data_IF_298617827558
#
_entry.id   IF_298617827558
#
_cell.length_a   1.000
_cell.length_b   1.000
_cell.length_c   1.000
_cell.angle_alpha   90.00
_cell.angle_beta   90.00
_cell.angle_gamma   90.00
#
_symmetry.space_group_name_H-M   'P 1'
#
loop_
_entity.id
_entity.type
_entity.pdbx_description
1 polymer ?
#
# COMPACT_ATOMS: atom_id res chain seq x y z
N UNK A 1 -38.33 30.09 -37.37
CA UNK A 1 -38.73 29.53 -36.42
C UNK A 1 -39.07 27.76 -37.23
N UNK A 2 -37.71 27.06 -36.39
CA UNK A 2 -37.59 25.36 -36.10
C UNK A 2 -36.93 25.38 -34.91
N UNK A 3 -37.13 23.90 -34.10
CA UNK A 3 -36.73 23.67 -32.87
C UNK A 3 -35.81 23.10 -33.04
N UNK A 4 -34.46 23.96 -32.19
CA UNK A 4 -33.25 23.17 -31.86
C UNK A 4 -33.17 23.06 -30.37
N UNK A 5 -34.58 21.74 -30.20
CA UNK A 5 -34.57 21.66 -28.35
C UNK A 5 -34.08 19.97 -28.35
N UNK A 6 -33.83 19.68 -29.11
CA UNK A 6 -33.14 18.12 -28.94
C UNK A 6 -32.12 17.21 -29.17
N UNK A 7 -31.52 18.25 -28.19
CA UNK A 7 -29.84 17.96 -27.77
C UNK A 7 -29.00 18.14 -26.49
N UNK A 8 -30.00 18.39 -25.45
CA UNK A 8 -29.37 19.31 -24.52
C UNK A 8 -29.93 18.45 -23.08
N UNK A 9 -29.89 17.37 -23.02
CA UNK A 9 -30.73 16.55 -21.85
C UNK A 9 -29.64 14.57 -22.06
N UNK A 10 -28.46 15.04 -21.79
CA UNK A 10 -27.80 13.49 -21.16
C UNK A 10 -26.13 14.07 -20.90
N UNK A 11 -25.67 14.78 -19.92
CA UNK A 11 -24.65 14.89 -19.32
C UNK A 11 -24.66 15.62 -18.06
N UNK A 12 -25.83 16.38 -17.12
CA UNK A 12 -26.04 16.93 -15.82
C UNK A 12 -26.33 15.74 -14.80
N UNK A 13 -25.69 15.69 -13.83
CA UNK A 13 -26.05 14.80 -12.58
C UNK A 13 -25.57 13.22 -12.97
N UNK A 14 -24.04 13.08 -12.63
CA UNK A 14 -23.57 12.49 -11.78
C UNK A 14 -22.80 12.84 -11.05
N UNK A 15 -23.45 13.55 -10.19
CA UNK A 15 -23.42 14.09 -9.02
C UNK A 15 -22.65 12.90 -8.02
N UNK A 16 -21.25 12.98 -7.90
CA UNK A 16 -20.83 12.08 -6.94
C UNK A 16 -21.79 11.81 -5.71
N UNK A 17 -22.46 10.80 -5.01
CA UNK A 17 -22.68 10.76 -4.11
C UNK A 17 -21.33 10.02 -3.16
N UNK A 18 -20.30 10.78 -2.90
CA UNK A 18 -19.02 10.35 -2.51
C UNK A 18 -19.56 10.08 -1.10
N UNK A 19 -19.95 8.46 -1.04
CA UNK A 19 -20.67 7.82 0.05
C UNK A 19 -19.24 7.79 1.16
N UNK A 20 -19.77 8.94 2.21
CA UNK A 20 -18.80 8.07 3.37
C UNK A 20 -18.99 6.86 3.55
N UNK A 21 -18.10 5.77 3.02
CA UNK A 21 -18.54 3.96 3.39
C UNK A 21 -17.84 4.16 5.15
N UNK A 22 -18.90 3.94 5.38
CA UNK A 22 -18.31 3.21 6.85
C UNK A 22 -17.62 2.21 6.34
N UNK A 23 -16.50 2.31 7.63
CA UNK A 23 -15.50 1.21 7.37
C UNK A 23 -15.62 -0.32 8.01
N UNK A 24 -16.82 -0.65 8.23
CA UNK A 24 -16.97 -1.97 7.93
C UNK A 24 -17.11 -2.83 6.59
N UNK A 25 -17.25 -1.73 5.31
CA UNK A 25 -18.02 -2.79 4.03
C UNK A 25 -16.71 -3.10 3.69
N UNK A 26 -15.75 -3.11 3.74
CA UNK A 26 -14.17 -3.81 3.18
C UNK A 26 -13.97 -5.09 3.77
N UNK A 27 -14.18 -5.23 4.79
CA UNK A 27 -14.29 -6.21 5.54
C UNK A 27 -15.13 -7.56 5.43
N UNK A 28 -15.22 -8.69 4.79
CA UNK A 28 -16.67 -9.58 4.58
C UNK A 28 -17.05 -10.35 5.87
N UNK A 29 -18.04 -10.51 6.09
CA UNK A 29 -18.49 -11.07 7.40
C UNK A 29 -17.78 -12.70 7.57
N UNK A 30 -17.97 -13.35 7.25
CA UNK A 30 -17.15 -14.23 7.15
C UNK A 30 -15.61 -14.39 7.88
N UNK A 31 -14.97 -13.56 7.21
CA UNK A 31 -13.63 -12.63 7.64
C UNK A 31 -13.58 -11.75 8.72
N UNK A 32 -14.68 -11.55 9.59
CA UNK A 32 -14.50 -10.31 10.62
C UNK A 32 -14.97 -12.05 11.79
N UNK A 33 -16.06 -12.95 11.23
CA UNK A 33 -16.10 -14.06 12.24
C UNK A 33 -15.40 -14.61 12.67
N UNK A 34 -13.88 -15.13 11.83
CA UNK A 34 -12.95 -16.06 11.61
C UNK A 34 -11.94 -15.13 12.85
N UNK A 35 -11.51 -13.59 12.69
CA UNK A 35 -11.33 -12.64 12.90
C UNK A 35 -11.32 -12.25 14.67
N UNK A 36 -12.72 -12.12 14.68
CA UNK A 36 -13.26 -12.52 16.80
C UNK A 36 -12.73 -13.73 17.22
N UNK A 37 -12.94 -14.85 16.00
CA UNK A 37 -12.74 -16.20 17.05
C UNK A 37 -11.40 -16.58 17.37
N UNK A 38 -10.38 -15.81 16.49
CA UNK A 38 -9.03 -16.07 16.48
C UNK A 38 -8.73 -15.29 17.62
N UNK A 39 -8.99 -13.97 17.67
CA UNK A 39 -9.05 -13.40 19.09
C UNK A 39 -9.51 -13.32 20.39
N UNK A 40 -10.69 -13.68 20.09
CA UNK A 40 -11.16 -14.53 21.32
C UNK A 40 -10.38 -16.07 22.19
N UNK A 41 -9.54 -16.47 21.04
CA UNK A 41 -8.91 -17.72 21.36
C UNK A 41 -7.63 -17.32 21.90
N UNK A 42 -7.13 -16.29 21.39
CA UNK A 42 -5.78 -16.16 21.67
C UNK A 42 -5.11 -14.96 22.57
N UNK A 43 -6.59 -14.29 22.48
CA UNK A 43 -6.34 -12.69 23.52
C UNK A 43 -6.89 -12.96 24.57
N UNK A 44 -6.44 -14.23 25.65
CA UNK A 44 -7.15 -14.09 27.09
C UNK A 44 -7.07 -13.01 27.91
N UNK A 45 -5.39 -12.32 27.78
CA UNK A 45 -5.39 -11.29 28.56
C UNK A 45 -5.11 -10.12 27.60
N UNK A 46 -6.17 -9.15 27.70
CA UNK A 46 -5.93 -7.75 27.15
C UNK A 46 -4.53 -7.12 27.67
N UNK A 47 -4.00 -6.72 28.64
CA UNK A 47 -2.94 -6.19 29.49
C UNK A 47 -1.91 -7.07 28.64
N UNK A 48 -1.73 -8.03 28.07
CA UNK A 48 -0.63 -8.36 27.07
C UNK A 48 -0.51 -7.65 26.09
N UNK A 49 -1.83 -6.99 25.68
CA UNK A 49 -1.39 -5.87 24.61
C UNK A 49 -0.60 -4.91 24.57
N UNK A 50 -0.87 -4.49 26.06
CA UNK A 50 -0.49 -3.12 26.20
C UNK A 50 1.52 -2.72 25.67
N UNK A 51 1.41 -1.64 25.15
CA UNK A 51 2.84 -1.82 24.18
C UNK A 51 2.69 -0.66 23.20
N UNK A 52 4.00 -1.15 22.47
CA UNK A 52 4.13 -0.32 20.80
C UNK A 52 3.62 -1.04 20.33
N UNK A 53 2.41 -1.03 19.50
CA UNK A 53 1.96 -2.02 18.60
C UNK A 53 3.04 -2.27 17.56
N UNK A 54 2.22 -3.46 16.86
CA UNK A 54 3.97 -4.08 15.79
C UNK A 54 3.75 -3.48 14.29
N UNK A 55 2.44 -2.60 14.21
CA UNK A 55 2.39 -1.50 13.24
C UNK A 55 1.95 -0.26 13.84
N UNK A 56 3.20 0.68 13.70
CA UNK A 56 2.99 2.01 14.28
C UNK A 56 1.57 2.56 13.75
N UNK A 57 0.87 3.29 14.36
CA UNK A 57 -0.09 4.05 13.72
C UNK A 57 0.28 5.05 12.88
N UNK A 58 1.24 5.88 12.78
CA UNK A 58 1.74 6.90 12.24
C UNK A 58 2.17 6.11 11.15
N UNK A 59 2.29 5.32 10.49
CA UNK A 59 2.88 4.01 9.05
C UNK A 59 1.46 4.34 8.94
N UNK A 60 0.31 3.86 9.26
CA UNK A 60 -0.90 3.56 8.79
C UNK A 60 -1.26 5.02 8.10
N UNK A 61 -1.38 6.27 9.29
CA UNK A 61 -1.79 7.21 8.72
C UNK A 61 -1.37 8.19 7.79
N UNK A 62 0.27 7.55 7.60
CA UNK A 62 0.97 8.28 6.78
C UNK A 62 0.39 7.72 5.34
N UNK A 63 0.08 6.55 5.18
CA UNK A 63 -0.30 5.61 3.95
C UNK A 63 -1.11 6.19 2.99
N UNK A 64 -2.43 6.83 3.92
CA UNK A 64 -2.84 7.72 2.89
C UNK A 64 -3.32 8.90 2.56
N UNK A 65 -2.34 9.44 3.68
CA UNK A 65 -2.01 11.21 3.39
C UNK A 65 -0.92 11.39 2.64
N UNK A 66 0.62 11.05 2.82
CA UNK A 66 1.41 11.50 2.11
C UNK A 66 2.67 10.53 1.56
N UNK A 67 2.10 9.37 1.46
CA UNK A 67 2.83 8.35 0.32
C UNK A 67 2.05 8.20 -0.74
N UNK A 68 2.87 8.10 -1.76
CA UNK A 68 2.20 8.19 -3.43
C UNK A 68 2.16 6.93 -3.57
N UNK A 69 0.89 6.51 -4.42
CA UNK A 69 0.44 5.32 -4.69
C UNK A 69 1.06 3.59 -4.93
N UNK A 70 1.93 4.55 -5.59
CA UNK A 70 3.41 3.30 -5.38
C UNK A 70 3.96 2.76 -3.84
N UNK A 71 3.99 3.63 -3.24
CA UNK A 71 4.95 3.72 -2.24
C UNK A 71 3.81 2.82 -1.01
N UNK A 72 2.49 3.18 -0.92
CA UNK A 72 1.03 3.07 -0.28
C UNK A 72 1.44 1.15 -0.82
N UNK A 73 1.52 0.92 -1.98
CA UNK A 73 1.23 -0.26 -2.63
C UNK A 73 2.08 -1.48 -1.67
N UNK A 74 3.81 -0.82 -2.03
CA UNK A 74 4.78 -1.74 -1.53
C UNK A 74 4.50 -1.95 0.15
N UNK A 75 3.86 -0.72 0.87
CA UNK A 75 4.01 -0.80 1.82
C UNK A 75 2.71 -1.34 2.79
N UNK A 76 2.47 -2.14 2.12
CA UNK A 76 0.70 -2.66 2.13
C UNK A 76 1.30 -4.14 1.80
N UNK A 77 1.89 -4.85 0.29
CA UNK A 77 2.32 -6.03 0.30
C UNK A 77 3.49 -6.63 1.49
N UNK A 78 4.39 -5.62 1.93
CA UNK A 78 4.85 -5.73 2.70
C UNK A 78 4.32 -6.14 4.42
N UNK A 79 3.23 -5.21 4.54
CA UNK A 79 2.36 -6.14 5.86
C UNK A 79 1.99 -7.08 5.79
N UNK A 80 1.61 -7.42 4.39
CA UNK A 80 0.42 -8.57 3.95
C UNK A 80 1.60 -9.95 4.24
N UNK A 81 2.89 -9.55 3.86
CA UNK A 81 3.82 -10.64 4.26
C UNK A 81 4.04 -11.13 5.09
N UNK A 82 3.89 -9.92 6.13
CA UNK A 82 4.55 -9.69 7.79
C UNK A 82 2.99 -10.66 8.51
N UNK A 83 2.18 -10.58 8.08
CA UNK A 83 0.67 -11.01 8.12
C UNK A 83 0.63 -12.57 8.26
N UNK A 84 0.73 -12.74 6.60
CA UNK A 84 1.28 -14.68 6.48
C UNK A 84 2.24 -15.50 6.91
N UNK A 85 3.15 -15.13 7.09
CA UNK A 85 3.98 -15.45 7.79
C UNK A 85 3.57 -15.80 9.87
N UNK A 86 3.22 -14.12 9.88
CA UNK A 86 2.45 -15.09 11.43
C UNK A 86 1.29 -15.22 11.61
N UNK A 87 0.06 -15.25 10.52
CA UNK A 87 -0.56 -16.33 10.48
C UNK A 87 -0.10 -18.14 10.53
N UNK A 88 0.80 -17.77 9.80
CA UNK A 88 1.42 -18.96 9.16
C UNK A 88 1.82 -19.96 10.87
N UNK A 89 3.11 -18.93 11.53
CA UNK A 89 3.36 -19.07 13.20
C UNK A 89 2.04 -18.76 14.16
N UNK A 90 1.23 -18.65 14.06
CA UNK A 90 0.04 -18.72 14.96
C UNK A 90 -0.70 -20.05 14.77
N UNK A 91 -0.42 -20.75 13.89
CA UNK A 91 -1.41 -21.86 13.30
C UNK A 91 -0.51 -23.37 14.10
N UNK A 92 0.88 -23.04 14.67
CA UNK A 92 1.36 -24.51 15.43
C UNK A 92 0.95 -23.62 17.16
N UNK A 93 0.33 -22.45 17.15
CA UNK A 93 0.42 -22.38 18.39
C UNK A 93 -1.28 -23.25 19.46
N UNK A 94 -1.81 -23.60 18.31
CA UNK A 94 -2.85 -24.06 18.72
C UNK A 94 -3.02 -25.92 18.36
N UNK A 95 -3.88 -26.49 19.13
CA UNK A 95 -4.08 -27.97 18.86
C UNK A 95 -5.91 -28.17 18.10
N UNK A 96 -6.51 -27.02 18.22
CA UNK A 96 -7.57 -27.24 18.11
C UNK A 96 -7.94 -26.52 16.45
N UNK A 97 -8.32 -28.09 15.98
CA UNK A 97 -8.30 -28.04 14.55
C UNK A 97 -9.76 -26.90 14.68
N UNK A 98 -10.74 -26.89 15.14
CA UNK A 98 -11.18 -25.54 14.54
C UNK A 98 -11.25 -24.15 14.52
N UNK A 99 -10.00 -24.04 15.39
CA UNK A 99 -9.17 -22.40 15.15
C UNK A 99 -8.05 -22.62 14.26
N UNK A 100 -7.45 -23.56 13.87
CA UNK A 100 -6.95 -23.88 12.38
C UNK A 100 -7.17 -23.39 11.06
N UNK A 101 -8.33 -24.00 11.23
CA UNK A 101 -9.45 -23.70 10.14
C UNK A 101 -9.60 -22.14 9.76
N UNK A 102 -9.87 -21.98 11.15
CA UNK A 102 -9.85 -20.35 10.90
C UNK A 102 -8.84 -19.53 10.74
N UNK A 103 -8.06 -20.08 10.98
CA UNK A 103 -6.18 -19.46 10.41
C UNK A 103 -6.17 -19.61 9.32
N UNK A 104 -6.18 -20.46 8.53
CA UNK A 104 -6.12 -21.06 7.74
C UNK A 104 -7.32 -20.17 6.16
N UNK A 105 -8.53 -20.02 6.44
CA UNK A 105 -9.29 -18.97 6.03
C UNK A 105 -8.70 -17.49 5.71
N UNK A 106 -8.53 -17.09 7.29
CA UNK A 106 -8.20 -15.53 7.34
C UNK A 106 -6.57 -15.99 6.55
N UNK A 107 -5.79 -16.59 6.35
CA UNK A 107 -4.30 -16.26 5.82
C UNK A 107 -4.91 -16.66 4.23
N UNK A 108 -5.59 -17.41 3.39
CA UNK A 108 -5.82 -17.35 2.42
C UNK A 108 -7.17 -16.29 1.93
N UNK A 109 -7.34 -15.49 2.49
CA UNK A 109 -8.08 -14.42 1.95
C UNK A 109 -7.05 -13.27 2.02
N UNK A 110 -5.96 -13.03 2.97
CA UNK A 110 -4.69 -12.08 2.98
C UNK A 110 -3.86 -12.47 1.61
N UNK A 111 -3.72 -13.87 1.80
CA UNK A 111 -3.12 -14.22 0.34
C UNK A 111 -3.55 -13.89 -0.70
N UNK A 112 -4.85 -13.95 -0.97
CA UNK A 112 -5.79 -13.22 -2.39
C UNK A 112 -5.63 -11.90 -2.22
N UNK A 113 -5.69 -11.06 -1.16
CA UNK A 113 -5.81 -9.53 -1.49
C UNK A 113 -4.66 -9.49 -1.70
N UNK A 114 -3.54 -9.27 -1.24
CA UNK A 114 -2.02 -9.48 -1.74
C UNK A 114 -1.58 -9.89 -3.20
N UNK A 115 -2.50 -10.93 -3.93
CA UNK A 115 -1.98 -11.42 -5.01
C UNK A 115 -2.84 -10.41 -6.15
N UNK A 116 -3.97 -10.16 -5.72
CA UNK A 116 -4.77 -9.14 -6.66
C UNK A 116 -4.43 -7.99 -7.11
N UNK A 117 -3.87 -7.58 -5.86
CA UNK A 117 -3.78 -5.73 -5.73
C UNK A 117 -2.34 -5.57 -5.26
N UNK A 118 -1.40 -6.35 -5.12
CA UNK A 118 -0.20 -5.80 -4.33
C UNK A 118 1.03 -6.53 -5.33
N UNK A 119 0.94 -7.73 -5.99
CA UNK A 119 1.57 -8.82 -6.83
C UNK A 119 2.59 -8.21 -7.57
N UNK A 120 2.92 -7.55 -8.14
CA UNK A 120 3.19 -7.39 -9.73
C UNK A 120 4.50 -6.69 -10.05
N UNK A 121 5.24 -5.36 -8.76
CA UNK A 121 6.24 -4.54 -9.46
C UNK A 121 7.44 -4.41 -7.79
N UNK A 122 6.67 -5.70 -6.99
CA UNK A 122 7.19 -5.01 -5.64
C UNK A 122 8.27 -5.33 -4.79
N UNK A 123 8.40 -6.68 -5.15
CA UNK A 123 9.53 -7.56 -5.21
C UNK A 123 10.99 -7.45 -5.40
N UNK A 124 10.92 -6.67 -6.64
CA UNK A 124 11.89 -6.09 -6.90
C UNK A 124 12.96 -4.69 -6.39
N UNK A 125 11.67 -3.92 -5.98
CA UNK A 125 12.35 -2.62 -5.24
C UNK A 125 12.29 -2.96 -3.66
N UNK A 126 11.19 -3.87 -3.46
CA UNK A 126 12.22 -4.34 -1.95
C UNK A 126 13.61 -4.78 -1.81
N UNK A 127 14.27 -5.97 -2.52
CA UNK A 127 15.42 -6.61 -2.93
C UNK A 127 16.21 -5.50 -3.21
N UNK A 128 16.24 -4.34 -4.17
CA UNK A 128 17.06 -3.07 -4.01
C UNK A 128 17.16 -2.46 -2.70
N UNK A 129 16.12 -2.71 -2.19
CA UNK A 129 16.31 -1.89 -1.03
C UNK A 129 17.01 -2.73 0.20
N UNK A 130 16.89 -3.66 0.29
CA UNK A 130 17.38 -4.68 1.02
C UNK A 130 19.31 -4.44 0.73
N UNK A 131 19.48 -4.84 -0.58
CA UNK A 131 20.61 -4.66 -0.87
C UNK A 131 21.51 -3.61 -0.94
N UNK A 132 20.63 -2.70 -0.79
CA UNK A 132 21.10 -1.09 0.12
C UNK A 132 21.25 -1.19 1.20
N UNK A 133 20.34 -1.50 2.02
CA UNK A 133 21.12 -1.15 3.38
C UNK A 133 22.19 -2.70 4.05
N UNK A 134 22.30 -3.40 3.42
CA UNK A 134 23.68 -4.47 3.47
C UNK A 134 24.71 -3.95 3.01
N UNK A 135 24.98 -2.59 2.31
CA UNK A 135 25.96 -2.18 1.89
C UNK A 135 26.70 -1.61 2.83
N UNK A 136 27.82 -1.96 3.22
CA UNK A 136 29.13 -1.61 4.19
C UNK A 136 29.71 -0.61 3.90
N UNK A 137 29.04 0.57 3.95
CA UNK A 137 29.54 2.03 3.97
C UNK A 137 31.00 2.59 4.53
N UNK A 138 31.48 1.60 5.77
CA UNK A 138 32.65 1.38 6.40
C UNK A 138 33.49 1.00 5.91
N UNK A 139 33.67 -0.15 4.65
CA UNK A 139 34.57 -0.68 3.87
C UNK A 139 35.50 0.26 2.82
N UNK A 140 36.24 0.11 3.14
CA UNK A 140 37.25 1.59 1.99
C UNK A 140 37.24 0.54 0.55
N UNK A 141 36.98 -0.70 0.52
CA UNK A 141 36.88 -1.02 -1.13
C UNK A 141 35.59 -0.25 -1.68
N UNK A 142 34.29 -1.14 -0.88
CA UNK A 142 32.88 -0.36 -1.06
C UNK A 142 33.19 0.83 -1.35
N UNK A 143 33.88 1.98 -0.60
CA UNK A 143 33.78 2.97 -0.82
C UNK A 143 34.68 3.61 -2.26
N UNK A 144 35.74 3.04 -1.94
CA UNK A 144 36.68 3.06 -3.87
C UNK A 144 35.54 2.75 -4.94
N UNK A 145 34.46 1.76 -4.74
CA UNK A 145 33.55 1.22 -5.64
C UNK A 145 32.40 2.30 -6.20
N UNK A 146 32.32 2.56 -4.61
CA UNK A 146 31.01 3.86 -4.87
C UNK A 146 31.59 5.11 -5.68
N UNK A 147 33.09 5.56 -5.07
CA UNK A 147 33.40 7.01 -6.17
C UNK A 147 33.46 6.41 -7.82
N UNK A 148 33.62 5.08 -8.27
CA UNK A 148 34.03 4.53 -9.59
C UNK A 148 32.20 4.84 -10.17
N UNK A 149 30.69 4.32 -9.66
CA UNK A 149 29.89 4.45 -9.73
C UNK A 149 29.00 5.61 -9.97
N UNK A 150 29.83 6.57 -8.99
CA UNK A 150 29.20 7.70 -8.56
C UNK A 150 28.55 8.88 -9.85
N UNK A 151 29.29 8.83 -10.88
CA UNK A 151 29.12 9.66 -12.26
C UNK A 151 27.80 9.05 -12.90
N UNK A 152 27.89 7.64 -12.72
CA UNK A 152 26.30 7.16 -13.68
C UNK A 152 25.30 7.49 -12.32
N UNK A 153 25.30 7.24 -11.35
CA UNK A 153 24.02 7.15 -10.20
C UNK A 153 23.70 8.48 -10.33
N UNK A 154 24.50 10.02 -9.98
CA UNK A 154 24.19 11.04 -10.48
C UNK A 154 23.46 11.30 -11.64
N UNK A 155 24.17 10.77 -12.89
CA UNK A 155 23.39 11.42 -14.02
C UNK A 155 22.05 10.64 -14.36
N UNK A 156 21.63 9.55 -13.02
CA UNK A 156 20.16 9.14 -13.12
C UNK A 156 19.61 10.00 -12.37
N UNK A 157 20.04 10.11 -11.62
CA UNK A 157 19.27 10.69 -10.25
C UNK A 157 19.17 12.25 -11.07
N UNK A 158 19.81 12.88 -11.26
CA UNK A 158 19.38 14.06 -12.10
C UNK A 158 18.47 14.43 -13.77
N UNK A 159 18.54 12.99 -14.22
CA UNK A 159 17.75 12.76 -14.97
C UNK A 159 16.33 12.42 -14.91
N UNK A 160 16.36 11.97 -13.64
CA UNK A 160 15.15 11.54 -12.91
C UNK A 160 14.25 13.14 -12.47
N UNK A 161 14.90 13.64 -12.00
CA UNK A 161 14.40 15.08 -11.03
C UNK A 161 14.23 16.03 -12.20
N UNK A 162 14.40 16.21 -13.55
CA UNK A 162 13.95 16.59 -14.38
C UNK A 162 12.82 15.98 -15.10
N UNK A 163 12.48 15.16 -15.12
CA UNK A 163 11.83 14.20 -15.72
C UNK A 163 10.34 14.55 -14.96
N UNK A 164 10.07 14.50 -13.56
CA UNK A 164 9.68 14.98 -12.36
C UNK A 164 9.19 16.44 -12.11
N UNK A 165 9.94 17.36 -12.60
CA UNK A 165 10.05 18.68 -12.75
C UNK A 165 9.06 19.01 -14.06
N UNK A 166 9.36 18.26 -15.15
CA UNK A 166 8.70 18.90 -16.86
C UNK A 166 7.29 18.18 -16.14
N UNK A 167 7.20 16.76 -15.81
CA UNK A 167 5.65 16.21 -15.67
C UNK A 167 4.64 17.50 -14.38
N UNK A 168 5.34 17.43 -13.58
CA UNK A 168 4.45 18.89 -12.40
C UNK A 168 4.18 20.03 -13.34
N UNK A 169 5.29 20.70 -14.41
CA UNK A 169 5.22 21.89 -14.69
C UNK A 169 3.98 21.90 -16.01
N UNK A 170 4.14 20.62 -16.93
CA UNK A 170 3.31 20.11 -17.92
C UNK A 170 1.24 20.49 -17.53
N UNK A 171 1.24 19.36 -16.39
CA UNK A 171 -0.02 19.53 -15.44
C UNK A 171 -0.45 20.76 -15.10
N UNK A 172 0.73 21.20 -14.50
CA UNK A 172 0.05 23.12 -14.19
C UNK A 172 -0.84 24.46 -15.08
N UNK A 173 0.64 23.88 -16.49
CA UNK A 173 0.08 24.67 -18.12
C UNK A 173 -1.29 24.03 -17.85
N UNK A 174 -1.78 22.86 -18.44
CA UNK A 174 -3.18 22.16 -18.58
C UNK A 174 -3.92 22.75 -17.91
N UNK A 175 -3.81 23.38 -16.42
CA UNK A 175 -5.07 23.38 -15.69
C UNK A 175 -5.24 24.85 -15.80
N UNK A 176 -4.29 25.59 -16.17
CA UNK A 176 -4.54 27.24 -16.10
C UNK A 176 -5.18 27.35 -17.65
N UNK A 177 -5.00 26.39 -18.80
CA UNK A 177 -5.55 26.86 -20.14
C UNK A 177 -6.99 26.60 -19.50
N UNK A 178 -6.86 25.46 -19.25
CA UNK A 178 -8.74 24.89 -18.80
C UNK A 178 -9.62 25.88 -18.03
N UNK A 179 -8.78 26.56 -17.16
CA UNK A 179 -9.78 27.86 -16.58
C UNK A 179 -9.70 28.54 -16.77
N UNK A 180 -8.77 29.12 -18.53
CA UNK A 180 -8.93 30.25 -19.13
C UNK A 180 -10.03 29.68 -20.36
N UNK A 181 -10.89 29.03 -20.55
CA UNK A 181 -11.87 28.16 -21.68
C UNK A 181 -12.87 27.76 -21.07
N UNK A 182 -12.97 27.72 -19.73
CA UNK A 182 -14.41 27.41 -19.11
C UNK A 182 -14.18 29.09 -18.14
#
# INVERSE_FOLDING_TARGET
MSSWHTLALFCGVCFVSFGWANSSDYVPKNMAENIKKLSDHFIKNPKALYGKPVFPVKMLTDLDSKLEESEQKLLMSEILDVYLSLLSKLMNHTEDEDIKSSIDEVRLKVQDLRNKHFQHHEHALKRHLQDLWAVKTNDLTVQKKALYELKDVYEKAARLGNRIWEKKDRRRRRRQIRRMQG
#
